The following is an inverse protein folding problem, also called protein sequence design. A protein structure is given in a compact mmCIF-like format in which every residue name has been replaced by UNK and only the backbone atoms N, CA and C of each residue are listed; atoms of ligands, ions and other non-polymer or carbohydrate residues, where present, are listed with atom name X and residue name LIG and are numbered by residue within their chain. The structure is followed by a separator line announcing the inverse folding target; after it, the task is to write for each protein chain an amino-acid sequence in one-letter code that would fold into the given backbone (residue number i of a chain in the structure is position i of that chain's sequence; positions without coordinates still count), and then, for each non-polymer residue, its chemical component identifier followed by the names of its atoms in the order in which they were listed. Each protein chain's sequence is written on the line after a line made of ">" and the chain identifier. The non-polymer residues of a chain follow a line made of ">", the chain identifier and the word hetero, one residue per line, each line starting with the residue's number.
data_IF_493624650732
#
_entry.id   IF_493624650732
#
_cell.length_a   1.000
_cell.length_b   1.000
_cell.length_c   1.000
_cell.angle_alpha   90.00
_cell.angle_beta   90.00
_cell.angle_gamma   90.00
#
_symmetry.space_group_name_H-M   'P 1'
#
loop_
_entity.id
_entity.type
_entity.pdbx_description
1 polymer ?
#
# COMPACT_ATOMS: atom_id res chain seq x y z
N UNK A 1 61.54 -23.70 -27.43
CA UNK A 1 60.77 -24.29 -27.98
C UNK A 1 59.87 -24.00 -26.97
N UNK A 2 58.81 -23.03 -27.33
CA UNK A 2 57.16 -22.06 -26.79
C UNK A 2 57.62 -21.22 -25.49
N UNK A 3 57.89 -19.85 -25.90
CA UNK A 3 57.00 -19.21 -25.64
C UNK A 3 55.44 -19.12 -24.96
N UNK A 4 55.09 -17.55 -24.42
CA UNK A 4 54.08 -16.86 -24.43
C UNK A 4 53.09 -17.66 -22.82
N UNK A 5 52.50 -16.63 -22.01
CA UNK A 5 52.45 -15.27 -21.95
C UNK A 5 52.04 -14.59 -20.73
N UNK A 6 53.30 -13.31 -20.08
CA UNK A 6 52.50 -12.01 -20.13
C UNK A 6 51.05 -12.03 -19.19
N UNK A 7 51.92 -12.02 -17.32
CA UNK A 7 51.32 -10.15 -17.28
C UNK A 7 49.50 -9.52 -16.89
N UNK A 8 49.66 -9.11 -16.09
CA UNK A 8 48.53 -7.77 -15.47
C UNK A 8 47.20 -7.96 -16.07
N UNK A 9 46.50 -7.72 -14.81
CA UNK A 9 45.12 -7.48 -15.11
C UNK A 9 44.25 -8.08 -13.72
N UNK A 10 43.28 -7.30 -13.06
CA UNK A 10 43.51 -5.85 -13.12
C UNK A 10 42.35 -5.71 -11.58
N UNK A 11 42.95 -5.11 -10.81
CA UNK A 11 41.93 -4.15 -9.51
C UNK A 11 40.61 -3.82 -10.27
N UNK A 12 39.60 -4.69 -10.11
CA UNK A 12 37.93 -4.27 -10.13
C UNK A 12 37.49 -3.87 -8.84
N UNK A 13 37.36 -2.84 -8.47
CA UNK A 13 36.77 -1.95 -7.67
C UNK A 13 35.44 -2.31 -8.78
N UNK A 14 34.53 -2.88 -7.67
CA UNK A 14 32.59 -2.92 -8.32
C UNK A 14 32.42 -1.94 -7.34
N UNK A 15 32.31 -0.47 -7.52
CA UNK A 15 30.72 0.34 -6.85
C UNK A 15 30.43 0.17 -7.94
N UNK A 16 29.45 -0.66 -7.92
CA UNK A 16 28.18 -0.49 -8.36
C UNK A 16 26.77 -1.11 -8.32
N UNK A 17 26.14 -0.53 -7.42
CA UNK A 17 24.59 -0.90 -7.24
C UNK A 17 23.27 -2.12 -7.42
N UNK A 18 23.50 -2.63 -5.68
CA UNK A 18 22.52 -2.99 -5.33
C UNK A 18 21.33 -2.48 -5.54
N UNK A 19 20.37 -2.93 -7.00
CA UNK A 19 19.04 -2.12 -7.27
C UNK A 19 18.33 -2.62 -5.93
N UNK A 20 18.09 -1.73 -5.09
CA UNK A 20 16.60 -1.65 -3.70
C UNK A 20 15.76 -1.60 -5.02
N UNK A 21 15.10 -3.16 -5.40
CA UNK A 21 13.56 -2.59 -5.53
C UNK A 21 12.78 -2.80 -4.19
N UNK A 22 12.69 -1.94 -3.46
CA UNK A 22 12.00 -1.15 -2.24
C UNK A 22 10.42 -0.57 -3.07
N UNK A 23 9.83 -1.52 -2.74
CA UNK A 23 8.47 -0.98 -3.22
C UNK A 23 8.14 0.16 -3.14
N UNK A 24 8.81 1.28 -2.50
CA UNK A 24 8.65 2.56 -2.43
C UNK A 24 9.09 3.57 -3.67
N UNK A 25 9.97 3.00 -4.94
CA UNK A 25 10.20 3.14 -6.27
C UNK A 25 8.74 3.43 -7.03
N UNK A 26 8.20 2.59 -7.00
CA UNK A 26 6.61 2.66 -7.48
C UNK A 26 5.58 3.03 -7.08
N UNK A 27 6.03 3.32 -5.93
CA UNK A 27 5.04 4.07 -5.37
C UNK A 27 5.44 5.73 -5.81
N UNK A 28 6.56 5.93 -6.06
CA UNK A 28 7.42 7.51 -6.23
C UNK A 28 6.94 7.50 -7.63
N UNK A 29 6.85 6.75 -9.02
CA UNK A 29 6.45 6.87 -9.88
C UNK A 29 5.02 6.91 -9.80
N UNK A 30 3.94 6.24 -9.55
CA UNK A 30 2.54 6.50 -9.36
C UNK A 30 2.27 8.04 -8.67
N UNK A 31 2.83 8.29 -7.20
CA UNK A 31 2.53 9.77 -6.78
C UNK A 31 2.71 11.07 -7.84
N UNK A 32 4.24 10.56 -8.58
CA UNK A 32 4.36 11.86 -9.95
C UNK A 32 3.45 11.84 -10.98
N UNK A 33 2.62 10.82 -11.18
CA UNK A 33 1.54 10.78 -12.06
C UNK A 33 0.06 11.11 -11.96
N UNK A 34 -0.41 11.57 -10.72
CA UNK A 34 -1.28 11.72 -10.17
C UNK A 34 -1.17 13.34 -9.82
N UNK A 35 -2.48 13.75 -9.76
CA UNK A 35 -2.68 15.52 -9.94
C UNK A 35 -2.17 16.33 -8.96
N UNK A 36 -1.26 17.89 -9.53
CA UNK A 36 -0.97 18.28 -8.33
C UNK A 36 -1.95 18.30 -7.14
N UNK A 37 -3.34 18.44 -6.83
CA UNK A 37 -4.12 18.47 -5.88
C UNK A 37 -3.83 17.06 -4.65
N UNK A 38 -3.74 15.54 -5.51
CA UNK A 38 -3.51 14.83 -5.00
C UNK A 38 -2.00 14.33 -4.79
N UNK A 39 -1.31 15.06 -5.14
CA UNK A 39 0.22 15.18 -4.40
C UNK A 39 0.51 16.03 -3.54
N UNK A 40 -0.24 17.18 -3.05
CA UNK A 40 -0.34 17.78 -1.94
C UNK A 40 -0.82 17.11 -0.93
N UNK A 41 -1.98 16.36 -1.28
CA UNK A 41 -2.59 15.36 0.00
C UNK A 41 -1.52 14.54 0.58
N UNK A 42 -1.38 13.89 -0.49
CA UNK A 42 0.04 13.01 -0.23
C UNK A 42 1.19 13.77 0.67
N UNK A 43 1.53 14.59 0.01
CA UNK A 43 2.38 15.51 1.09
C UNK A 43 2.23 16.06 2.18
N UNK A 44 0.90 16.41 2.52
CA UNK A 44 0.46 16.83 3.90
C UNK A 44 0.30 15.81 4.92
N UNK A 45 0.30 14.49 4.01
CA UNK A 45 0.15 13.32 5.21
C UNK A 45 1.76 12.75 5.38
N UNK A 46 2.73 12.84 4.46
CA UNK A 46 3.75 12.54 5.01
C UNK A 46 4.34 13.48 6.65
N UNK A 47 3.63 14.26 6.47
CA UNK A 47 3.87 15.46 7.69
C UNK A 47 3.63 14.85 9.09
N UNK A 48 2.89 13.90 9.16
CA UNK A 48 2.22 13.64 10.09
C UNK A 48 2.90 12.34 10.96
N UNK A 49 4.33 12.02 10.88
CA UNK A 49 4.66 11.01 12.02
C UNK A 49 4.07 9.48 12.04
N UNK A 50 3.79 9.20 11.02
CA UNK A 50 3.19 7.33 10.65
C UNK A 50 2.48 7.40 11.34
N UNK A 51 1.49 8.06 11.52
CA UNK A 51 0.30 7.87 12.53
C UNK A 51 -0.87 7.28 11.93
N UNK A 52 -0.62 7.69 10.30
CA UNK A 52 -2.14 8.02 9.67
C UNK A 52 -2.24 7.21 8.20
N UNK A 53 -2.99 6.30 8.08
CA UNK A 53 -2.68 5.86 7.08
C UNK A 53 -4.29 5.87 6.53
N UNK A 54 -4.45 5.70 4.47
CA UNK A 54 -6.03 5.89 4.16
C UNK A 54 -5.28 5.01 3.04
N UNK A 55 -7.06 4.60 2.72
CA UNK A 55 -6.92 4.05 1.31
C UNK A 55 -7.48 4.75 0.03
N UNK A 56 -7.02 4.75 -1.33
CA UNK A 56 -7.51 4.89 -2.14
C UNK A 56 -8.13 4.07 -3.14
N UNK A 57 -9.45 4.95 -3.39
CA UNK A 57 -9.85 3.46 -4.60
C UNK A 57 -9.18 4.25 -5.86
N UNK A 58 -8.43 3.11 -6.50
CA UNK A 58 -7.95 3.30 -7.93
C UNK A 58 -9.02 2.67 -9.27
N UNK A 59 -9.58 1.37 -9.29
CA UNK A 59 -10.93 1.47 -10.07
C UNK A 59 -12.05 1.74 -9.89
N UNK A 60 -13.31 1.62 -10.58
CA UNK A 60 -14.50 1.56 -10.94
C UNK A 60 -15.08 3.12 -10.65
N UNK A 61 -16.36 3.28 -10.69
CA UNK A 61 -16.84 4.74 -10.52
C UNK A 61 -16.97 5.93 -9.46
N UNK A 62 -16.05 5.01 -7.76
CA UNK A 62 -15.87 5.72 -7.17
C UNK A 62 -14.29 5.92 -7.17
N UNK A 63 -13.54 6.12 -8.29
CA UNK A 63 -11.86 6.31 -8.40
C UNK A 63 -11.75 7.82 -7.59
N UNK A 64 -10.75 7.69 -7.25
CA UNK A 64 -10.17 8.90 -6.26
C UNK A 64 -11.61 9.24 -5.00
N UNK A 65 -11.76 8.59 -4.74
CA UNK A 65 -12.45 8.48 -3.32
C UNK A 65 -11.01 8.07 -1.77
N UNK A 66 -10.68 8.94 -1.55
CA UNK A 66 -10.05 8.55 -0.39
C UNK A 66 -10.70 8.41 1.19
N UNK A 67 -10.36 7.52 2.10
CA UNK A 67 -10.63 7.42 2.97
C UNK A 67 -9.83 6.99 4.20
N UNK A 68 -9.67 8.22 5.50
CA UNK A 68 -8.57 8.12 6.09
C UNK A 68 -8.76 6.98 7.11
N UNK A 69 -7.64 6.39 7.58
CA UNK A 69 -7.78 5.53 8.31
C UNK A 69 -6.83 5.95 9.37
N UNK A 70 -7.83 6.35 10.87
CA UNK A 70 -7.54 6.51 12.56
C UNK A 70 -6.63 6.46 13.12
N UNK A 71 -6.15 6.11 14.37
CA UNK A 71 -5.71 5.61 15.14
C UNK A 71 -6.17 4.45 15.91
N UNK A 72 -7.62 4.75 16.21
CA UNK A 72 -8.21 3.97 16.47
C UNK A 72 -8.85 2.61 15.52
N UNK A 73 -8.44 2.36 13.77
CA UNK A 73 -8.56 1.99 12.95
C UNK A 73 -9.68 2.47 12.23
N UNK A 74 -10.08 1.45 11.24
CA UNK A 74 -11.39 1.71 10.40
C UNK A 74 -12.13 0.24 9.96
N UNK A 75 -13.29 0.57 9.84
CA UNK A 75 -14.50 -0.63 9.80
C UNK A 75 -14.15 -0.22 7.89
N UNK A 76 -13.96 -1.89 7.13
CA UNK A 76 -14.65 -1.64 5.89
C UNK A 76 -16.02 -2.50 5.61
N UNK A 77 -17.23 -1.79 4.71
CA UNK A 77 -18.09 -2.02 4.21
C UNK A 77 -19.65 -1.13 3.84
N UNK A 78 -20.42 -2.02 3.45
CA UNK A 78 -21.41 -1.69 3.14
C UNK A 78 -22.02 -0.96 3.91
N UNK A 79 -22.18 -0.82 5.22
CA UNK A 79 -22.49 -0.28 6.81
C UNK A 79 -22.90 1.09 6.49
N UNK A 80 -23.54 2.44 6.47
CA UNK A 80 -23.21 3.62 6.56
C UNK A 80 -22.23 3.86 7.91
N UNK A 81 -22.66 3.18 8.77
CA UNK A 81 -21.37 3.69 9.96
C UNK A 81 -20.20 2.96 9.78
N UNK A 82 -19.80 2.73 8.46
CA UNK A 82 -18.37 1.83 8.19
C UNK A 82 -17.59 3.07 8.54
N UNK A 83 -16.46 3.16 8.78
CA UNK A 83 -15.50 4.27 8.28
C UNK A 83 -15.39 4.58 7.19
N UNK A 84 -14.66 3.02 5.90
CA UNK A 84 -15.05 3.31 4.35
C UNK A 84 -16.18 2.52 4.39
N UNK A 85 -17.23 3.26 3.94
CA UNK A 85 -18.27 3.13 3.13
C UNK A 85 -18.36 2.92 1.84
N UNK A 86 -18.63 1.72 1.59
CA UNK A 86 -18.54 0.50 0.25
C UNK A 86 -19.68 0.31 -0.56
N UNK A 87 -20.59 1.21 -1.03
CA UNK A 87 -22.09 1.00 -1.54
C UNK A 87 -22.10 0.51 -2.65
N UNK A 88 -21.95 -1.21 -2.69
CA UNK A 88 -22.51 -2.11 -3.57
C UNK A 88 -22.91 -3.48 -3.07
N UNK A 89 -23.52 -4.41 -3.74
CA UNK A 89 -24.07 -5.03 -2.91
C UNK A 89 -23.26 -6.69 -2.45
N UNK A 90 -22.04 -6.79 -3.44
CA UNK A 90 -20.64 -7.20 -2.97
C UNK A 90 -20.26 -7.35 -2.14
N UNK A 91 -20.29 -6.23 -1.54
CA UNK A 91 -19.74 -6.07 -0.02
C UNK A 91 -20.93 -6.08 1.13
N UNK A 92 -20.14 -7.13 1.96
CA UNK A 92 -20.59 -7.44 3.34
C UNK A 92 -21.28 -5.86 4.21
N UNK A 93 -22.07 -6.29 5.03
CA UNK A 93 -22.40 -4.73 6.07
C UNK A 93 -21.04 -4.60 6.58
N UNK A 94 -20.74 -5.22 7.27
CA UNK A 94 -19.34 -5.35 8.02
C UNK A 94 -18.57 -6.49 7.26
N UNK A 95 -17.70 -6.40 6.77
CA UNK A 95 -16.88 -6.62 5.66
C UNK A 95 -15.62 -7.38 6.09
N UNK A 96 -14.68 -6.05 6.41
CA UNK A 96 -13.29 -6.36 7.36
C UNK A 96 -13.06 -5.18 8.05
N UNK A 97 -12.04 -5.24 8.69
CA UNK A 97 -11.50 -4.01 9.85
C UNK A 97 -10.39 -3.94 9.62
N UNK A 98 -10.20 -2.87 9.91
CA UNK A 98 -8.43 -2.19 10.12
C UNK A 98 -7.98 -1.51 11.54
N UNK A 99 -7.50 -2.70 11.79
CA UNK A 99 -6.71 -2.19 13.17
C UNK A 99 -5.14 -1.93 13.21
N UNK A 100 -4.79 -0.73 13.99
CA UNK A 100 -3.70 -0.11 14.02
C UNK A 100 -3.28 -0.97 15.03
N UNK A 101 -2.09 -1.67 15.04
CA UNK A 101 -1.62 -2.20 16.36
C UNK A 101 0.27 -1.94 16.05
N UNK A 102 0.15 -1.10 17.00
CA UNK A 102 1.62 -0.29 17.15
C UNK A 102 1.63 0.47 15.82
N UNK A 103 2.59 0.47 15.18
CA UNK A 103 3.33 1.10 14.20
C UNK A 103 2.53 0.55 12.78
N UNK A 104 2.18 -0.78 12.84
CA UNK A 104 1.68 -1.32 11.56
C UNK A 104 -0.17 -1.28 11.90
N UNK A 105 -0.30 -1.32 10.09
CA UNK A 105 -1.95 -1.40 10.29
C UNK A 105 -2.13 -2.70 9.60
N UNK A 106 -3.32 -3.98 10.26
CA UNK A 106 -3.27 -5.38 10.05
C UNK A 106 -5.19 -5.40 9.73
N UNK A 107 -5.58 -5.58 8.63
CA UNK A 107 -6.43 -6.27 7.55
C UNK A 107 -7.12 -7.04 8.43
N UNK A 108 -8.22 -7.50 8.82
CA UNK A 108 -9.00 -8.56 8.77
C UNK A 108 -9.93 -8.41 8.59
N UNK A 109 -10.29 -10.01 7.30
CA UNK A 109 -11.53 -10.44 7.01
C UNK A 109 -12.83 -10.76 8.63
N UNK A 110 -13.82 -9.89 8.08
CA UNK A 110 -15.12 -10.33 9.51
C UNK A 110 -15.76 -11.20 9.14
N UNK A 111 -15.94 -12.41 7.83
CA UNK A 111 -16.39 -13.50 7.60
C UNK A 111 -17.34 -12.83 6.50
N UNK A 112 -16.90 -12.33 5.80
CA UNK A 112 -17.07 -11.60 4.64
C UNK A 112 -18.15 -12.62 3.40
N UNK A 113 -18.78 -12.39 3.12
CA UNK A 113 -19.36 -13.07 1.90
C UNK A 113 -18.89 -13.64 0.72
N UNK A 114 -17.71 -12.57 0.20
CA UNK A 114 -17.04 -12.52 -1.17
C UNK A 114 -15.96 -13.00 -0.61
N UNK A 115 -15.21 -12.84 0.66
CA UNK A 115 -13.70 -13.02 1.32
C UNK A 115 -12.93 -11.29 0.59
N UNK A 116 -11.70 -10.88 1.12
CA UNK A 116 -10.89 -10.00 1.52
C UNK A 116 -9.93 -10.53 0.68
N UNK A 117 -9.51 -9.63 -0.31
CA UNK A 117 -7.65 -10.38 -1.16
C UNK A 117 -7.06 -9.25 -1.14
N UNK A 118 -6.00 -9.70 -0.76
CA UNK A 118 -4.71 -8.28 -1.12
C UNK A 118 -3.75 -8.85 -1.89
N UNK A 119 -3.11 -8.04 -2.72
CA UNK A 119 -2.78 -8.27 -3.94
C UNK A 119 -3.07 -9.77 -4.81
N UNK A 120 -4.20 -10.19 -4.83
CA UNK A 120 -5.00 -11.25 -5.64
C UNK A 120 -4.81 -12.16 -4.81
N UNK A 121 -4.61 -12.43 -3.49
CA UNK A 121 -4.62 -13.51 -2.72
C UNK A 121 -5.25 -13.64 -1.61
N UNK A 122 -6.67 -14.56 -1.40
CA UNK A 122 -7.43 -14.53 -0.46
C UNK A 122 -6.79 -14.34 1.19
N UNK A 123 -7.25 -13.36 1.78
CA UNK A 123 -6.77 -13.12 3.29
C UNK A 123 -7.75 -13.32 4.45
N UNK A 124 -7.37 -13.91 5.64
CA UNK A 124 -8.27 -13.73 6.73
C UNK A 124 -7.74 -12.98 7.67
N UNK A 125 -6.45 -12.20 7.85
CA UNK A 125 -5.79 -11.25 8.50
C UNK A 125 -4.25 -10.93 7.95
N UNK A 126 -4.14 -9.87 7.55
CA UNK A 126 -3.18 -9.25 6.93
C UNK A 126 -2.13 -7.87 7.69
N UNK A 127 -0.90 -8.05 7.93
CA UNK A 127 -0.76 -6.78 7.97
C UNK A 127 -0.17 -6.04 6.54
N UNK A 128 -0.73 -4.76 6.53
CA UNK A 128 -1.35 -4.14 5.45
C UNK A 128 0.83 -3.00 5.38
N UNK A 129 0.59 -3.02 4.03
CA UNK A 129 2.17 -2.52 3.94
C UNK A 129 1.94 -1.13 2.70
N UNK A 130 1.88 0.16 2.91
CA UNK A 130 2.33 1.21 1.53
C UNK A 130 2.02 0.73 0.34
N UNK A 131 1.36 0.78 -0.46
CA UNK A 131 1.31 -0.30 -1.72
C UNK A 131 0.38 -1.07 -2.10
N UNK A 132 -0.15 -1.87 -0.85
CA UNK A 132 -0.95 -2.83 -1.06
C UNK A 132 -1.92 -2.54 -1.61
N UNK A 133 -2.39 -3.53 -2.98
CA UNK A 133 -3.84 -3.61 -3.14
C UNK A 133 -4.53 -4.56 -2.75
N UNK A 134 -5.92 -3.92 -2.40
CA UNK A 134 -6.82 -4.80 -1.76
C UNK A 134 -8.03 -4.42 -2.27
N UNK A 135 -9.25 -5.78 -2.74
CA UNK A 135 -9.92 -5.83 -3.09
C UNK A 135 -10.69 -6.53 -2.39
N UNK A 136 -12.17 -5.93 -2.58
CA UNK A 136 -13.47 -6.33 -1.40
C UNK A 136 -14.39 -5.71 -2.66
N UNK A 137 -15.17 -7.02 -3.14
CA UNK A 137 -16.08 -6.82 -3.77
C UNK A 137 -15.60 -6.66 -4.95
N UNK A 138 -16.41 -5.62 -5.93
CA UNK A 138 -16.27 -4.67 -6.92
C UNK A 138 -14.42 -3.82 -6.72
N UNK A 139 -14.98 -3.44 -5.37
CA UNK A 139 -13.74 -2.26 -4.97
C UNK A 139 -12.19 -2.45 -4.74
N UNK A 140 -11.40 -1.74 -5.99
CA UNK A 140 -9.89 -1.78 -5.52
C UNK A 140 -9.38 -0.62 -4.45
N UNK A 141 -8.78 -1.04 -3.76
CA UNK A 141 -8.50 0.02 -2.85
C UNK A 141 -6.93 0.04 -2.70
N UNK A 142 -6.68 1.41 -2.79
CA UNK A 142 -4.87 0.82 -2.32
C UNK A 142 -4.61 1.87 -1.20
N UNK A 143 -4.17 0.65 -0.70
CA UNK A 143 -3.51 1.32 0.97
C UNK A 143 -1.95 1.89 0.57
N UNK A 144 -2.36 3.16 1.64
CA UNK A 144 -0.77 4.30 2.01
C UNK A 144 -0.55 4.54 3.37
N UNK A 145 -0.23 3.85 4.11
CA UNK A 145 0.24 4.42 5.50
C UNK A 145 1.55 5.71 5.11
N UNK A 146 1.64 6.44 6.06
CA UNK A 146 2.97 7.32 6.54
C UNK A 146 3.78 6.17 6.72
N UNK A 147 4.70 5.91 6.62
CA UNK A 147 5.95 5.52 7.23
C UNK A 147 6.74 6.77 7.76
N UNK A 148 6.92 7.66 8.11
CA UNK A 148 7.37 8.26 9.00
C UNK A 148 9.14 7.91 8.77
N UNK A 149 9.94 8.91 8.01
CA UNK A 149 11.27 8.06 7.21
C UNK A 149 11.87 7.66 8.70
N UNK A 150 11.77 6.52 8.94
CA UNK A 150 13.52 5.93 9.70
C UNK A 150 14.31 6.49 9.63
N UNK A 151 14.49 7.61 10.68
CA UNK A 151 15.89 8.66 10.37
C UNK A 151 17.46 7.60 10.67
#
# INVERSE_FOLDING_TARGET
>A
MDHSKSELTSTLHLSSREHSTSPAGVLDEYIASLSEQDRLVIAKIQSSGGEKAMFLINRGESKGARFLITDEGATVGRSASSGVFLDDVTVSRAHAVVEKKGTAFVLRDCGSLNGTYVNNESVSEIVLKTGDAIQIGKFHLLFVCDHGKAK
#
